data_IF_481330321905
#
_entry.id   IF_481330321905
#
_cell.length_a   1.000
_cell.length_b   1.000
_cell.length_c   1.000
_cell.angle_alpha   90.00
_cell.angle_beta   90.00
_cell.angle_gamma   90.00
#
_symmetry.space_group_name_H-M   'P 1'
#
loop_
_entity.id
_entity.type
_entity.pdbx_description
1 polymer ?
#
# COMPACT_ATOMS: atom_id res chain seq x y z
N UNK A 1 -47.73 17.37 25.69
CA UNK A 1 -46.80 16.38 25.47
C UNK A 1 -45.27 16.19 24.98
N UNK A 2 -44.46 16.36 25.66
CA UNK A 2 -43.56 16.69 24.39
C UNK A 2 -42.98 15.03 24.64
N UNK A 3 -42.17 14.38 22.91
CA UNK A 3 -42.06 13.66 22.56
C UNK A 3 -40.77 13.46 23.45
N UNK A 4 -40.49 11.63 23.87
CA UNK A 4 -39.22 11.41 23.73
C UNK A 4 -38.03 12.13 22.79
N UNK A 5 -36.94 12.61 23.54
CA UNK A 5 -35.33 12.84 22.12
C UNK A 5 -35.32 11.78 22.06
N UNK A 6 -35.30 11.06 20.23
CA UNK A 6 -34.37 10.09 20.36
C UNK A 6 -32.98 9.54 20.96
N UNK A 7 -33.18 8.28 20.87
CA UNK A 7 -31.33 8.19 21.36
C UNK A 7 -30.42 9.16 20.88
N UNK A 8 -29.08 9.39 21.24
CA UNK A 8 -27.73 9.73 19.91
C UNK A 8 -27.51 8.60 18.71
N UNK A 9 -27.65 8.75 17.55
CA UNK A 9 -27.21 7.48 16.83
C UNK A 9 -25.62 7.27 16.97
N UNK A 10 -25.52 5.67 17.16
CA UNK A 10 -24.39 5.31 17.20
C UNK A 10 -23.39 5.60 16.14
N UNK A 11 -22.26 6.24 16.19
CA UNK A 11 -21.19 6.47 15.40
C UNK A 11 -21.01 5.33 14.52
N UNK A 12 -21.24 5.43 12.66
CA UNK A 12 -20.47 5.03 12.42
C UNK A 12 -19.37 3.65 12.61
N UNK A 13 -19.10 2.40 12.94
CA UNK A 13 -18.14 1.77 13.24
C UNK A 13 -17.76 1.64 12.10
N UNK A 14 -16.36 1.58 11.56
CA UNK A 14 -15.14 1.69 10.03
C UNK A 14 -14.28 0.89 10.27
N UNK A 15 -14.60 -0.80 11.13
CA UNK A 15 -13.69 -1.59 10.82
C UNK A 15 -12.57 -1.69 10.27
N UNK A 16 -13.06 -1.77 8.89
CA UNK A 16 -12.11 -1.57 7.58
C UNK A 16 -11.36 -0.33 7.62
N UNK A 17 -11.29 0.09 8.75
CA UNK A 17 -9.80 1.49 8.79
C UNK A 17 -8.81 0.80 9.68
N UNK A 18 -9.33 0.06 10.74
CA UNK A 18 -8.27 -0.46 11.57
C UNK A 18 -7.63 -2.05 10.95
N UNK A 19 -8.63 -2.55 10.16
CA UNK A 19 -8.42 -4.08 9.24
C UNK A 19 -7.00 -3.61 8.38
N UNK A 20 -7.55 -2.77 7.55
CA UNK A 20 -7.00 -2.15 6.75
C UNK A 20 -5.75 -1.58 7.47
N UNK A 21 -5.26 -1.04 8.09
CA UNK A 21 -4.13 -0.60 8.72
C UNK A 21 -3.27 -2.03 9.15
N UNK A 22 -3.53 -2.78 9.52
CA UNK A 22 -2.94 -4.02 9.66
C UNK A 22 -2.71 -4.85 8.37
N UNK A 23 -3.75 -4.60 7.82
CA UNK A 23 -3.19 -5.73 6.60
C UNK A 23 -1.93 -4.59 5.42
N UNK A 24 -1.84 -3.07 5.93
CA UNK A 24 -0.84 -2.29 5.00
C UNK A 24 0.11 -2.72 5.54
N UNK A 25 0.52 -3.05 6.93
CA UNK A 25 2.08 -3.46 8.13
C UNK A 25 2.10 -4.89 7.25
N UNK A 26 0.87 -5.63 6.80
CA UNK A 26 1.31 -6.96 6.76
C UNK A 26 1.95 -7.10 4.79
N UNK A 27 1.65 -6.19 4.22
CA UNK A 27 1.69 -5.78 3.14
C UNK A 27 3.42 -5.28 3.05
N UNK A 28 3.34 -4.37 3.69
CA UNK A 28 4.95 -3.95 4.40
C UNK A 28 6.41 -5.33 4.42
N UNK A 29 5.72 -5.59 5.69
CA UNK A 29 6.52 -7.10 6.01
C UNK A 29 6.82 -8.23 4.53
N UNK A 30 5.48 -7.79 4.18
CA UNK A 30 6.29 -9.30 2.87
C UNK A 30 6.83 -8.52 1.64
N UNK A 31 6.43 -7.10 1.64
CA UNK A 31 7.82 -6.45 0.49
C UNK A 31 9.16 -6.76 0.79
N UNK A 32 9.14 -6.13 2.59
CA UNK A 32 10.41 -6.83 3.02
C UNK A 32 11.25 -8.16 2.60
N UNK A 33 10.19 -9.01 3.08
CA UNK A 33 10.78 -10.57 2.68
C UNK A 33 11.37 -10.87 1.66
N UNK A 34 10.46 -10.71 0.81
CA UNK A 34 10.47 -10.44 -0.65
C UNK A 34 11.96 -9.45 -1.26
N UNK A 35 11.86 -8.49 -1.30
CA UNK A 35 13.10 -7.70 -1.43
C UNK A 35 14.99 -8.48 -0.69
N UNK A 36 14.12 -9.40 0.29
CA UNK A 36 15.76 -10.11 1.12
C UNK A 36 15.89 -11.69 -0.08
N UNK A 37 14.42 -11.80 -0.61
CA UNK A 37 14.80 -13.01 -1.60
C UNK A 37 15.17 -12.64 -2.85
N UNK A 38 14.60 -11.72 -3.52
CA UNK A 38 15.29 -10.82 -4.54
C UNK A 38 16.55 -10.76 -4.47
N UNK A 39 17.12 -9.93 -3.29
CA UNK A 39 18.44 -9.70 -2.99
C UNK A 39 19.63 -10.87 -3.26
N UNK A 40 19.18 -11.85 -2.60
CA UNK A 40 20.00 -13.22 -2.67
C UNK A 40 20.11 -13.92 -4.20
N UNK A 41 18.54 -13.95 -5.16
CA UNK A 41 18.84 -14.18 -6.11
C UNK A 41 19.28 -13.65 -7.31
N UNK A 42 18.77 -12.39 -7.26
CA UNK A 42 19.98 -11.23 -8.27
C UNK A 42 21.03 -11.18 -7.60
N UNK A 43 21.32 -11.20 -6.48
CA UNK A 43 22.95 -10.80 -5.68
C UNK A 43 23.02 -9.43 -6.56
N UNK A 44 22.06 -8.80 -6.13
CA UNK A 44 21.73 -6.91 -6.51
C UNK A 44 21.29 -6.59 -5.10
N UNK A 45 21.57 -5.62 -5.03
CA UNK A 45 20.72 -4.53 -3.48
C UNK A 45 19.61 -4.32 -4.01
N UNK A 46 18.58 -3.91 -3.48
CA UNK A 46 17.50 -2.98 -3.78
C UNK A 46 17.69 -1.53 -4.34
N UNK A 47 18.57 -1.07 -3.38
CA UNK A 47 18.78 0.35 -4.07
C UNK A 47 20.38 0.31 -4.29
N UNK A 48 21.24 0.56 -5.34
CA UNK A 48 22.71 0.82 -5.42
C UNK A 48 23.08 1.99 -4.93
N UNK A 49 22.72 2.79 -5.67
CA UNK A 49 22.82 4.06 -5.11
C UNK A 49 23.59 4.51 -3.91
N UNK A 50 24.25 5.35 -3.56
CA UNK A 50 24.59 6.25 -1.97
C UNK A 50 23.66 7.35 -1.63
N UNK A 51 22.67 6.56 -1.38
CA UNK A 51 21.47 7.44 -0.89
C UNK A 51 21.88 7.38 0.70
N UNK A 52 20.73 7.98 1.63
CA UNK A 52 20.63 8.40 2.96
C UNK A 52 20.03 7.16 3.30
N UNK A 53 20.42 6.48 4.61
CA UNK A 53 20.10 5.44 5.40
C UNK A 53 18.67 5.58 5.05
N UNK A 54 18.05 6.02 5.29
CA UNK A 54 16.43 6.25 5.91
C UNK A 54 15.44 6.51 4.58
N UNK A 55 16.32 6.58 3.41
CA UNK A 55 15.43 6.25 2.21
C UNK A 55 14.72 5.22 1.89
N UNK A 56 14.69 3.76 2.04
CA UNK A 56 13.92 2.61 2.00
C UNK A 56 12.98 2.66 2.77
N UNK A 57 13.35 3.39 4.08
CA UNK A 57 11.93 3.56 5.13
C UNK A 57 11.30 4.49 4.85
N UNK A 58 11.85 5.54 4.57
CA UNK A 58 10.42 6.91 3.84
C UNK A 58 9.74 6.10 2.61
N UNK A 59 10.60 5.60 1.85
CA UNK A 59 9.43 5.66 0.86
C UNK A 59 8.61 4.11 1.28
N UNK A 60 8.57 3.26 1.73
CA UNK A 60 8.05 2.19 2.32
C UNK A 60 6.80 2.70 3.47
N UNK A 61 7.40 3.63 4.15
CA UNK A 61 6.29 3.94 4.81
C UNK A 61 4.94 4.97 4.00
N UNK A 62 5.65 5.58 3.13
CA UNK A 62 4.65 6.29 1.97
C UNK A 62 3.92 5.43 1.03
N UNK A 63 4.40 4.38 0.84
CA UNK A 63 3.61 3.44 -0.47
C UNK A 63 2.41 2.27 0.52
N UNK A 64 3.04 2.26 1.75
CA UNK A 64 2.07 1.57 3.12
C UNK A 64 0.97 2.87 3.15
N UNK A 65 0.90 4.27 3.11
CA UNK A 65 -0.23 4.84 3.48
C UNK A 65 -1.07 4.77 1.92
N UNK A 66 -0.36 4.45 1.02
CA UNK A 66 -0.86 4.34 -0.56
C UNK A 66 -1.98 3.00 -0.09
N UNK A 67 -0.98 1.91 0.08
CA UNK A 67 -1.74 0.61 0.41
C UNK A 67 -3.17 0.88 1.21
N UNK A 68 -2.83 1.69 2.20
CA UNK A 68 -3.88 1.91 3.40
C UNK A 68 -5.31 2.61 2.52
N UNK A 69 -4.93 3.68 2.06
CA UNK A 69 -5.84 4.15 1.36
C UNK A 69 -6.65 3.18 0.09
N UNK A 70 -5.70 2.63 -0.35
CA UNK A 70 -6.32 1.61 -1.63
C UNK A 70 -6.94 0.85 -0.80
N UNK A 71 -6.82 0.48 0.19
CA UNK A 71 -7.89 -0.38 1.26
C UNK A 71 -9.55 0.32 0.98
N UNK A 72 -9.22 1.46 1.90
CA UNK A 72 -10.30 2.43 2.48
C UNK A 72 -11.02 2.71 1.45
N UNK A 73 -10.47 3.18 0.07
CA UNK A 73 -11.47 3.42 -0.50
C UNK A 73 -11.54 1.87 -1.63
N UNK A 74 -11.26 1.23 -1.75
CA UNK A 74 -12.01 -0.24 -2.19
C UNK A 74 -12.69 -0.52 -2.04
N UNK A 75 -12.85 -0.57 -0.57
CA UNK A 75 -13.66 -1.43 -0.29
C UNK A 75 -15.52 -1.36 0.11
N UNK A 76 -15.82 -0.09 0.00
CA UNK A 76 -17.10 0.31 -0.71
C UNK A 76 -17.25 0.20 -1.61
N UNK A 77 -16.33 -0.07 -2.71
CA UNK A 77 -16.67 0.15 -3.93
C UNK A 77 -17.70 -1.29 -4.61
N UNK A 78 -18.18 -1.26 -5.71
CA UNK A 78 -19.16 -2.14 -7.00
C UNK A 78 -17.55 -3.24 -7.83
N UNK A 79 -16.73 -2.89 -7.59
CA UNK A 79 -15.62 -3.47 -8.38
C UNK A 79 -14.34 -3.54 -7.59
N UNK A 80 -13.25 -3.98 -7.46
CA UNK A 80 -12.26 -4.02 -6.64
C UNK A 80 -11.24 -4.07 -7.78
N UNK A 81 -11.19 -3.91 -8.74
CA UNK A 81 -10.40 -3.90 -9.59
C UNK A 81 -9.60 -2.72 -10.17
N UNK A 82 -10.71 -1.42 -9.98
CA UNK A 82 -9.96 -0.51 -10.58
C UNK A 82 -8.80 0.54 -9.12
N UNK A 83 -9.47 -0.33 -8.25
CA UNK A 83 -9.01 0.61 -6.70
C UNK A 83 -7.64 -0.86 -6.92
N UNK A 84 -7.28 -1.70 -6.93
CA UNK A 84 -6.18 -2.59 -6.90
C UNK A 84 -5.46 -1.99 -8.19
N UNK A 85 -5.25 -1.73 -8.90
CA UNK A 85 -4.91 -1.51 -10.12
C UNK A 85 -4.54 0.44 -9.68
N UNK A 86 -5.26 1.02 -9.21
CA UNK A 86 -4.71 2.26 -9.10
C UNK A 86 -3.85 2.04 -7.41
N UNK A 87 -4.05 1.57 -6.75
CA UNK A 87 -2.87 1.15 -5.90
C UNK A 87 -1.61 1.01 -6.00
N UNK A 88 -1.53 -0.67 -6.86
CA UNK A 88 0.01 -0.71 -7.60
C UNK A 88 0.65 0.34 -8.32
N UNK A 89 -0.28 1.16 -9.05
CA UNK A 89 0.30 2.33 -9.84
C UNK A 89 1.00 3.25 -9.07
N UNK A 90 -0.51 3.21 -7.85
CA UNK A 90 0.42 4.43 -6.94
C UNK A 90 1.59 3.92 -5.86
N UNK A 91 1.45 2.76 -5.37
CA UNK A 91 3.12 2.31 -4.69
C UNK A 91 4.06 2.52 -5.54
N UNK A 92 3.94 2.35 -7.22
CA UNK A 92 5.30 2.53 -8.07
C UNK A 92 5.47 3.95 -8.11
N UNK A 93 4.33 4.14 -8.16
CA UNK A 93 4.82 6.04 -8.59
C UNK A 93 5.75 6.76 -7.61
N UNK A 94 4.58 6.32 -6.08
CA UNK A 94 5.51 7.00 -4.93
C UNK A 94 6.90 6.33 -4.69
N UNK A 95 7.33 5.36 -5.00
CA UNK A 95 8.61 4.93 -4.69
C UNK A 95 9.33 5.48 -5.61
N UNK A 96 9.43 5.49 -7.33
CA UNK A 96 9.87 6.43 -8.17
C UNK A 96 9.77 8.34 -7.83
N UNK A 97 9.26 8.42 -7.74
CA UNK A 97 9.01 10.09 -7.25
C UNK A 97 9.76 9.90 -6.06
N UNK A 98 9.39 9.45 -4.95
CA UNK A 98 10.88 9.62 -3.95
C UNK A 98 12.07 9.91 -4.06
N UNK A 99 12.20 8.54 -5.60
CA UNK A 99 13.53 8.48 -5.76
C UNK A 99 13.94 9.80 -6.51
N UNK A 100 12.90 10.09 -7.58
CA UNK A 100 13.40 11.47 -8.45
C UNK A 100 13.60 12.86 -7.42
N UNK A 101 12.86 12.94 -6.17
CA UNK A 101 13.47 13.70 -5.51
C UNK A 101 14.79 13.87 -4.93
N UNK A 102 15.43 12.17 -4.79
CA UNK A 102 16.73 11.90 -4.26
C UNK A 102 17.80 12.70 -5.71
N UNK A 103 17.40 11.87 -6.54
CA UNK A 103 18.08 11.91 -7.70
C UNK A 103 18.15 11.61 -9.37
N UNK A 104 17.73 11.74 -10.79
CA UNK A 104 16.99 11.56 -11.63
C UNK A 104 17.62 10.36 -11.97
N UNK A 105 18.49 9.94 -11.69
CA UNK A 105 19.31 8.88 -12.16
C UNK A 105 18.66 7.36 -11.49
N UNK A 106 18.48 7.70 -10.50
CA UNK A 106 17.79 6.56 -8.87
C UNK A 106 16.57 6.69 -10.10
N UNK A 107 15.99 7.69 -9.99
CA UNK A 107 14.21 7.43 -10.38
C UNK A 107 14.13 6.11 -11.90
N UNK A 108 14.89 6.46 -12.39
CA UNK A 108 15.05 5.59 -14.14
C UNK A 108 15.49 4.11 -13.35
N UNK A 109 16.67 4.09 -12.54
CA UNK A 109 16.73 2.90 -11.78
C UNK A 109 15.90 2.00 -11.06
N UNK A 110 15.03 2.79 -10.16
CA UNK A 110 13.64 2.36 -9.68
C UNK A 110 12.90 2.26 -10.51
N UNK A 111 12.49 2.83 -11.30
CA UNK A 111 11.42 2.54 -12.41
C UNK A 111 11.55 1.02 -13.03
N UNK A 112 12.68 0.69 -13.38
CA UNK A 112 12.82 -0.91 -13.96
C UNK A 112 13.35 -1.73 -13.25
N UNK A 113 13.16 -1.77 -11.51
CA UNK A 113 13.98 -2.08 -10.86
C UNK A 113 12.76 -3.25 -10.64
N UNK A 114 13.73 -4.66 -10.62
CA UNK A 114 12.32 -5.87 -10.09
C UNK A 114 11.83 -5.85 -8.51
N UNK A 115 12.90 -4.83 -7.55
CA UNK A 115 11.95 -4.51 -6.52
C UNK A 115 10.64 -3.77 -6.74
N UNK A 116 10.93 -2.98 -7.12
CA UNK A 116 9.72 -1.80 -7.50
C UNK A 116 8.62 -2.20 -8.07
N UNK A 117 8.79 -3.23 -9.17
CA UNK A 117 7.59 -4.24 -9.36
C UNK A 117 7.11 -4.99 -8.41
N UNK A 118 8.15 -5.53 -8.36
CA UNK A 118 7.29 -6.67 -6.85
C UNK A 118 6.66 -5.69 -6.10
N UNK A 119 6.95 -4.88 -5.45
CA UNK A 119 6.15 -4.52 -4.33
C UNK A 119 4.75 -3.75 -4.81
N UNK A 120 4.77 -3.50 -6.12
CA UNK A 120 3.64 -2.55 -6.48
C UNK A 120 2.96 -3.89 -7.11
N UNK A 121 3.32 -4.83 -7.61
CA UNK A 121 2.55 -6.15 -7.99
C UNK A 121 1.74 -6.82 -6.61
N UNK A 122 2.67 -6.95 -5.54
CA UNK A 122 1.92 -7.18 -4.07
C UNK A 122 1.35 -6.47 -3.38
N UNK A 123 0.99 -5.07 -3.88
CA UNK A 123 -0.36 -4.20 -3.88
C UNK A 123 -1.49 -4.24 -4.55
N UNK A 124 -1.50 -5.46 -5.21
CA UNK A 124 -2.54 -5.62 -5.93
C UNK A 124 -3.80 -6.71 -5.16
N UNK A 125 -2.87 -7.42 -4.13
CA UNK A 125 -3.70 -8.13 -2.86
C UNK A 125 -4.35 -7.60 -2.10
N UNK A 126 -3.82 -6.62 -1.20
CA UNK A 126 -4.55 -5.70 -0.20
C UNK A 126 -6.13 -5.24 -0.62
N UNK A 127 -6.40 -4.37 -1.42
CA UNK A 127 -7.70 -3.56 -1.65
C UNK A 127 -8.43 -5.33 -2.36
N UNK A 128 -8.11 -6.46 -3.04
CA UNK A 128 -9.07 -7.09 -3.20
C UNK A 128 -9.52 -8.16 -2.08
N UNK A 129 -8.48 -8.44 -1.24
CA UNK A 129 -8.49 -9.48 -0.46
C UNK A 129 -9.59 -8.50 0.81
N UNK A 130 -9.52 -7.44 1.17
CA UNK A 130 -10.65 -6.65 2.02
C UNK A 130 -11.52 -6.12 1.43
N UNK A 131 -11.52 -6.29 -0.22
CA UNK A 131 -13.17 -5.87 -0.15
C UNK A 131 -13.79 -7.21 -0.55
N UNK A 132 -12.98 -8.20 -0.78
CA UNK A 132 -13.83 -9.63 -1.18
C UNK A 132 -14.50 -10.24 0.19
N UNK A 133 -13.42 -9.49 1.61
CA UNK A 133 -13.63 -10.30 2.95
C UNK A 133 -14.88 -9.25 3.80
N UNK A 134 -14.73 -7.91 3.26
CA UNK A 134 -16.00 -7.10 3.39
C UNK A 134 -17.55 -7.10 2.74
N UNK A 135 -17.24 -7.32 1.70
CA UNK A 135 -18.19 -7.89 0.94
C UNK A 135 -18.76 -9.43 1.16
N UNK A 136 -18.41 -10.29 1.87
CA UNK A 136 -19.15 -11.36 2.04
C UNK A 136 -19.68 -11.27 2.87
N UNK A 137 -19.23 -10.06 4.37
CA UNK A 137 -20.26 -10.13 5.58
C UNK A 137 -20.79 -8.77 5.59
N UNK A 138 -21.09 -8.21 4.74
CA UNK A 138 -22.34 -7.03 4.68
C UNK A 138 -23.59 -7.50 3.82
#
# INVERSE_FOLDING_TARGET
MSAPTPPPDEPPRHPERVAGLLVAIVWAALVFAVFGVLAVVLDRDPVEHPVGPYFGLVAILLALAVVYLGIVLTTPARTPGLGAVATAAGVYLVIVVSALVVDTDLAFEQAASPFVLAAALLALAPPIASWAYFRARG
#
